data_IF_976339811755
#
_entry.id   IF_976339811755
#
_cell.length_a   1.000
_cell.length_b   1.000
_cell.length_c   1.000
_cell.angle_alpha   90.00
_cell.angle_beta   90.00
_cell.angle_gamma   90.00
#
_symmetry.space_group_name_H-M   'P 1'
#
loop_
_entity.id
_entity.type
_entity.pdbx_description
1 polymer ?
#
# COMPACT_ATOMS: atom_id res chain seq x y z
N UNK A 1 -18.18 2.00 -22.56
CA UNK A 1 -18.95 1.51 -21.61
C UNK A 1 -18.53 0.95 -19.90
N UNK A 2 -19.16 1.01 -19.14
CA UNK A 2 -18.86 0.64 -17.76
C UNK A 2 -17.93 -0.84 -18.06
N UNK A 3 -16.95 -1.14 -17.35
CA UNK A 3 -16.80 -2.51 -17.46
C UNK A 3 -17.61 -3.23 -15.97
N UNK A 4 -17.47 -4.56 -16.28
CA UNK A 4 -18.21 -5.49 -15.35
C UNK A 4 -18.02 -4.98 -14.13
N UNK A 5 -18.50 -5.27 -12.58
CA UNK A 5 -17.97 -5.38 -11.26
C UNK A 5 -17.17 -6.26 -11.17
N UNK A 6 -17.40 -7.50 -11.86
CA UNK A 6 -16.54 -8.77 -11.41
C UNK A 6 -15.26 -8.26 -12.15
N UNK A 7 -14.77 -7.67 -13.38
CA UNK A 7 -13.69 -8.00 -13.84
C UNK A 7 -12.97 -6.23 -13.29
N UNK A 8 -13.56 -5.49 -12.61
CA UNK A 8 -12.62 -4.29 -11.78
C UNK A 8 -12.44 -5.41 -10.56
N UNK A 9 -13.25 -5.68 -9.93
CA UNK A 9 -12.90 -6.52 -8.76
C UNK A 9 -11.91 -7.51 -8.97
N UNK A 10 -11.56 -7.77 -9.76
CA UNK A 10 -10.38 -9.04 -10.48
C UNK A 10 -9.22 -8.45 -10.35
N UNK A 11 -9.44 -7.16 -11.29
CA UNK A 11 -7.96 -6.32 -11.33
C UNK A 11 -7.77 -5.41 -9.91
N UNK A 12 -8.79 -5.38 -9.31
CA UNK A 12 -8.19 -4.91 -8.00
C UNK A 12 -7.63 -6.27 -7.19
N UNK A 13 -7.70 -7.10 -6.83
CA UNK A 13 -7.54 -7.80 -6.23
C UNK A 13 -5.98 -8.04 -6.64
N UNK A 14 -5.62 -8.31 -7.72
CA UNK A 14 -4.57 -8.62 -8.69
C UNK A 14 -3.45 -7.63 -8.59
N UNK A 15 -4.12 -5.91 -8.44
CA UNK A 15 -3.55 -4.69 -7.92
C UNK A 15 -2.80 -5.01 -6.51
N UNK A 16 -3.57 -5.38 -5.65
CA UNK A 16 -3.30 -5.54 -4.09
C UNK A 16 -2.52 -6.35 -4.25
N UNK A 17 -2.81 -7.59 -4.89
CA UNK A 17 -1.94 -8.80 -4.24
C UNK A 17 -0.59 -8.52 -5.45
N UNK A 18 -0.56 -7.84 -6.05
CA UNK A 18 0.70 -8.09 -6.43
C UNK A 18 1.61 -6.50 -6.00
N UNK A 19 1.21 -5.72 -5.56
CA UNK A 19 1.56 -4.59 -5.06
C UNK A 19 1.73 -4.22 -3.17
N UNK A 20 0.78 -4.55 -2.81
CA UNK A 20 0.56 -4.24 -1.20
C UNK A 20 0.69 -5.71 -0.63
N UNK A 21 0.94 -7.03 -0.90
CA UNK A 21 1.30 -7.73 -0.77
C UNK A 21 2.28 -8.71 -1.11
N UNK A 22 2.81 -8.55 -2.10
CA UNK A 22 3.36 -9.19 -3.15
C UNK A 22 5.07 -7.94 -2.96
N UNK A 23 4.95 -7.27 -3.30
CA UNK A 23 5.85 -6.29 -3.27
C UNK A 23 6.39 -5.90 -4.40
N UNK A 24 6.10 -6.65 -5.10
CA UNK A 24 6.42 -6.45 -7.08
C UNK A 24 6.48 -5.52 -7.57
N UNK A 25 7.25 -3.84 -6.73
CA UNK A 25 6.67 -2.36 -7.54
C UNK A 25 6.22 -2.58 -9.17
N UNK A 26 7.53 -3.35 -9.55
CA UNK A 26 7.96 -3.36 -11.26
C UNK A 26 6.55 -3.54 -11.47
N UNK A 27 6.59 -4.83 -11.72
CA UNK A 27 5.15 -5.41 -11.76
C UNK A 27 3.91 -5.14 -11.62
N UNK A 28 3.40 -4.34 -10.46
CA UNK A 28 2.47 -3.34 -10.06
C UNK A 28 2.39 -1.97 -11.01
N UNK A 29 3.87 -1.66 -10.74
CA UNK A 29 3.42 -0.84 -11.68
C UNK A 29 3.07 -0.99 -13.59
N UNK A 30 3.24 -2.04 -13.55
CA UNK A 30 3.24 -2.36 -14.89
C UNK A 30 1.41 -2.60 -15.44
N UNK A 31 0.80 -2.66 -13.93
CA UNK A 31 -0.67 -2.06 -13.95
C UNK A 31 -1.33 -1.27 -14.12
N UNK A 32 -0.56 -0.30 -14.23
CA UNK A 32 -0.86 0.95 -15.16
C UNK A 32 -1.06 1.08 -16.40
N UNK A 33 -1.67 2.25 -16.84
CA UNK A 33 -1.42 2.30 -18.64
C UNK A 33 -0.24 3.46 -18.73
N UNK A 34 -0.12 3.58 -20.16
CA UNK A 34 1.13 4.64 -20.30
C UNK A 34 0.83 6.50 -20.47
N UNK A 35 0.09 6.01 -19.72
CA UNK A 35 -0.32 8.14 -19.62
C UNK A 35 -1.60 7.83 -18.54
N UNK A 36 -0.99 7.51 -17.26
CA UNK A 36 -2.01 6.59 -16.03
C UNK A 36 -1.68 8.21 -15.68
N UNK A 37 -2.76 8.30 -14.66
CA UNK A 37 -2.09 9.69 -13.51
C UNK A 37 -1.60 9.13 -11.98
N UNK A 38 -0.92 9.34 -11.57
CA UNK A 38 -0.89 9.20 -9.94
C UNK A 38 -0.92 10.05 -9.46
N UNK A 39 -1.33 10.59 -8.48
CA UNK A 39 -1.58 11.83 -7.48
C UNK A 39 -1.60 11.19 -5.47
N UNK A 40 -0.02 11.69 -5.17
CA UNK A 40 0.08 11.70 -4.38
C UNK A 40 0.12 12.95 -3.60
N UNK A 41 -0.78 13.31 -2.47
CA UNK A 41 -0.64 14.95 -1.84
C UNK A 41 0.30 15.47 -1.72
N UNK A 42 0.78 14.91 -1.06
CA UNK A 42 2.27 15.36 -0.05
C UNK A 42 3.29 14.93 -0.76
N UNK A 43 3.83 13.92 -1.48
CA UNK A 43 4.91 13.54 -2.17
C UNK A 43 4.95 13.64 -3.67
N UNK A 44 4.32 14.00 -4.69
CA UNK A 44 4.05 14.50 -5.64
C UNK A 44 2.91 13.77 -6.58
N UNK A 45 3.16 13.98 -7.95
CA UNK A 45 2.60 13.60 -9.21
C UNK A 45 3.19 12.99 -10.22
N UNK A 46 2.97 11.76 -10.35
CA UNK A 46 3.66 10.87 -11.28
C UNK A 46 2.64 10.82 -12.79
N UNK A 47 3.17 10.84 -14.10
CA UNK A 47 2.29 10.87 -14.92
C UNK A 47 2.61 9.41 -15.62
N UNK A 48 2.07 8.36 -16.08
CA UNK A 48 2.46 6.93 -16.87
C UNK A 48 2.89 6.51 -16.04
N UNK A 49 3.13 4.78 -16.30
CA UNK A 49 4.12 3.49 -15.62
C UNK A 49 5.13 4.02 -14.99
N UNK A 50 6.30 4.49 -16.27
CA UNK A 50 7.46 4.23 -16.18
C UNK A 50 7.65 5.18 -14.81
N UNK A 51 7.55 6.69 -14.94
CA UNK A 51 7.53 7.54 -13.60
C UNK A 51 6.94 7.00 -12.13
N UNK A 52 5.34 6.56 -12.26
CA UNK A 52 4.80 5.90 -11.12
C UNK A 52 6.39 4.57 -10.51
N UNK A 53 6.79 3.68 -11.73
CA UNK A 53 7.53 2.67 -11.58
C UNK A 53 8.46 3.03 -10.40
N UNK A 54 9.13 4.21 -11.04
CA UNK A 54 10.19 5.37 -10.75
C UNK A 54 10.40 5.68 -9.11
N UNK A 55 8.76 6.27 -8.92
CA UNK A 55 8.47 6.73 -7.61
C UNK A 55 8.36 5.63 -6.63
N UNK A 56 7.78 4.92 -7.09
CA UNK A 56 7.34 4.17 -6.10
C UNK A 56 8.07 3.14 -5.23
N UNK A 57 9.21 2.26 -6.37
CA UNK A 57 10.51 1.59 -5.99
C UNK A 57 11.30 2.66 -5.25
N UNK A 58 11.70 3.59 -5.56
CA UNK A 58 12.10 5.17 -4.33
C UNK A 58 11.52 4.97 -2.77
N UNK A 59 9.99 5.29 -2.61
CA UNK A 59 9.52 5.57 -1.60
C UNK A 59 9.68 4.49 -0.96
N UNK A 60 9.35 3.11 -1.42
CA UNK A 60 8.83 2.13 -0.68
C UNK A 60 10.48 1.34 -0.01
N UNK A 61 11.46 1.66 -0.77
CA UNK A 61 13.01 1.71 -0.25
C UNK A 61 13.26 2.27 0.76
N UNK A 62 12.48 4.21 0.61
CA UNK A 62 13.35 4.81 1.88
C UNK A 62 12.38 4.32 3.09
N UNK A 63 10.94 3.64 3.29
CA UNK A 63 10.02 3.15 4.11
C UNK A 63 10.20 1.42 4.80
N UNK A 64 11.32 0.80 4.40
CA UNK A 64 10.91 -0.79 4.83
C UNK A 64 10.06 -0.92 5.58
N UNK A 65 10.09 -0.12 6.92
CA UNK A 65 9.27 -1.12 8.01
C UNK A 65 7.83 -0.40 7.63
N UNK A 66 7.12 0.48 6.84
CA UNK A 66 5.91 0.70 6.29
C UNK A 66 5.28 -0.15 5.66
N UNK A 67 4.29 -1.20 5.31
CA UNK A 67 3.44 -1.75 4.80
C UNK A 67 2.06 -1.46 4.90
N UNK A 68 1.24 -1.58 4.06
CA UNK A 68 -0.38 -1.62 3.74
C UNK A 68 -1.29 -2.63 3.96
N UNK A 69 -1.94 -2.39 5.33
CA UNK A 69 -3.03 -3.38 5.88
C UNK A 69 -3.54 -3.16 5.09
N UNK A 70 -4.72 -4.09 4.42
CA UNK A 70 -5.88 -3.87 3.78
C UNK A 70 -7.24 -3.97 4.97
N UNK A 71 -8.38 -3.13 4.73
CA UNK A 71 -9.47 -2.96 5.49
C UNK A 71 -10.67 -3.18 5.21
N UNK A 72 -10.85 -2.50 3.61
CA UNK A 72 -11.92 -2.60 3.19
C UNK A 72 -11.68 -2.02 1.50
N UNK A 73 -13.11 -2.65 0.86
CA UNK A 73 -13.07 -1.44 -0.33
C UNK A 73 -14.60 -1.48 -0.74
N UNK A 74 -14.73 -0.27 -2.26
CA UNK A 74 -15.72 -0.48 -2.11
C UNK A 74 -15.95 0.19 -3.93
N UNK A 75 -16.67 -0.58 -4.44
CA UNK A 75 -16.98 -0.58 -6.09
C UNK A 75 -17.83 0.49 -6.70
N UNK A 76 -17.55 1.54 -7.49
CA UNK A 76 -18.61 2.27 -8.46
C UNK A 76 -18.61 2.20 -9.49
N UNK A 77 -19.04 1.38 -10.06
CA UNK A 77 -18.72 1.47 -11.70
C UNK A 77 -16.96 1.01 -12.19
N UNK A 78 -16.45 1.73 -12.40
CA UNK A 78 -14.99 1.65 -12.77
C UNK A 78 -13.60 1.80 -12.19
N UNK A 79 -14.52 2.65 -10.81
CA UNK A 79 -13.95 3.21 -9.47
C UNK A 79 -13.53 2.35 -8.42
N UNK A 80 -12.78 1.83 -7.62
CA UNK A 80 -12.27 1.27 -6.69
C UNK A 80 -11.82 2.66 -5.44
N UNK A 81 -12.66 2.48 -3.86
CA UNK A 81 -12.29 2.68 -3.32
C UNK A 81 -11.88 2.14 -2.24
N UNK A 82 -10.28 2.19 -1.37
CA UNK A 82 -9.90 1.75 -0.70
C UNK A 82 -9.08 2.16 0.78
N UNK A 83 -10.03 1.33 1.98
CA UNK A 83 -9.29 1.87 3.10
C UNK A 83 -8.56 1.38 3.46
N UNK A 84 -7.49 1.21 4.37
CA UNK A 84 -6.16 0.72 4.39
C UNK A 84 -5.85 1.56 5.57
N UNK A 85 -4.31 0.24 6.45
CA UNK A 85 -3.46 1.00 7.17
C UNK A 85 -2.60 1.36 6.49
N UNK A 86 -1.61 2.39 7.07
CA UNK A 86 -0.32 2.08 6.73
C UNK A 86 0.98 2.12 8.16
N UNK A 87 1.13 0.34 8.04
CA UNK A 87 1.27 -0.10 9.14
C UNK A 87 2.85 -0.07 9.82
N UNK A 88 3.22 -0.55 10.84
CA UNK A 88 4.03 -0.44 11.25
C UNK A 88 4.36 -1.84 12.44
N UNK A 89 4.96 -2.57 12.16
CA UNK A 89 5.21 -3.75 13.73
C UNK A 89 5.83 -3.51 14.97
N UNK A 90 5.29 -3.02 15.96
CA UNK A 90 5.49 -2.78 17.10
C UNK A 90 6.41 -3.43 17.55
N UNK A 91 7.97 -3.03 17.57
CA UNK A 91 9.17 -3.73 18.67
C UNK A 91 9.22 -4.22 20.17
N UNK A 92 7.49 -3.56 20.34
CA UNK A 92 6.58 -3.97 21.71
C UNK A 92 6.41 -5.62 21.55
N UNK A 93 7.09 -6.94 22.49
CA UNK A 93 6.63 -8.08 22.14
C UNK A 93 4.86 -8.11 22.98
N UNK A 94 3.64 -8.35 21.86
CA UNK A 94 2.56 -8.04 21.93
C UNK A 94 1.97 -7.06 22.06
N UNK A 95 2.73 -5.82 21.61
CA UNK A 95 2.52 -4.62 21.52
C UNK A 95 1.75 -4.63 19.92
N UNK A 96 0.55 -3.46 20.18
CA UNK A 96 -0.49 -2.93 18.81
C UNK A 96 0.47 -2.70 17.47
N UNK A 97 -0.22 -2.93 16.25
CA UNK A 97 0.54 -2.16 15.53
C UNK A 97 0.43 -0.71 15.49
N UNK A 98 1.19 0.04 15.24
CA UNK A 98 1.30 1.71 14.84
C UNK A 98 1.04 1.79 13.45
N UNK A 99 -0.08 2.51 13.40
CA UNK A 99 -1.00 2.79 12.25
C UNK A 99 -1.05 4.25 11.63
N UNK A 100 -1.33 4.94 10.96
CA UNK A 100 -1.80 5.83 10.44
C UNK A 100 -2.82 5.23 8.89
N UNK A 101 -4.38 5.61 9.19
CA UNK A 101 -5.27 5.70 7.97
C UNK A 101 -4.50 6.37 6.65
N UNK A 102 -4.91 5.05 5.35
CA UNK A 102 -4.65 5.75 3.87
C UNK A 102 -5.99 5.88 3.54
N UNK A 103 -6.59 6.44 2.39
CA UNK A 103 -7.34 5.89 1.22
C UNK A 103 -7.14 6.00 0.24
N UNK A 104 -7.13 5.30 -0.91
CA UNK A 104 -6.69 5.21 -2.00
C UNK A 104 -7.95 5.17 -3.17
N UNK A 105 -7.90 5.88 -4.19
CA UNK A 105 -8.87 6.11 -5.34
C UNK A 105 -8.15 5.87 -6.18
N UNK A 106 -8.86 4.74 -7.20
CA UNK A 106 -8.50 3.72 -8.34
C UNK A 106 -9.58 4.02 -9.54
N UNK A 107 -9.54 4.21 -10.68
CA UNK A 107 -9.71 4.62 -11.53
C UNK A 107 -9.35 3.09 -12.66
N UNK A 108 -10.52 2.57 -13.39
CA UNK A 108 -10.32 1.59 -14.40
C UNK A 108 -10.12 1.85 -15.32
N UNK A 109 -9.23 1.26 -16.33
CA UNK A 109 -9.04 1.40 -17.81
C UNK A 109 -9.60 0.57 -18.87
N UNK A 110 -9.88 -0.97 -18.39
CA UNK A 110 -10.47 -1.92 -18.63
C UNK A 110 -8.82 -2.84 -19.12
N UNK A 111 -8.81 -4.25 -19.75
CA UNK A 111 -7.60 -4.57 -19.74
C UNK A 111 -6.68 -4.68 -18.27
N UNK A 112 -7.26 -5.08 -16.74
CA UNK A 112 -6.42 -5.68 -15.84
C UNK A 112 -5.71 -4.16 -15.85
N UNK A 113 -6.10 -2.77 -16.08
CA UNK A 113 -5.03 -1.62 -15.99
C UNK A 113 -5.84 -0.68 -15.45
N UNK A 114 -5.04 0.46 -14.61
CA UNK A 114 -5.70 1.60 -13.90
C UNK A 114 -4.68 2.89 -15.02
N UNK A 115 -5.92 3.55 -15.24
CA UNK A 115 -5.83 4.93 -15.80
C UNK A 115 -5.29 5.99 -14.36
N UNK A 116 -5.59 6.06 -13.51
CA UNK A 116 -4.96 6.37 -12.02
C UNK A 116 -5.70 6.29 -10.93
N UNK A 117 -4.63 6.29 -9.94
CA UNK A 117 -4.88 6.47 -8.90
C UNK A 117 -4.32 7.94 -8.10
N UNK A 118 -4.96 7.84 -6.88
CA UNK A 118 -5.46 8.93 -6.06
C UNK A 118 -4.82 8.74 -4.13
N UNK A 119 -3.89 8.85 -3.97
CA UNK A 119 -3.79 8.81 -2.33
C UNK A 119 -4.26 9.78 -1.37
N UNK A 120 -4.87 9.54 -0.28
CA UNK A 120 -5.09 10.71 0.70
C UNK A 120 -4.90 10.06 2.22
N UNK A 121 -4.02 11.31 2.81
CA UNK A 121 -3.65 10.17 4.47
C UNK A 121 -3.63 11.87 4.83
N UNK A 122 -3.51 11.29 6.52
CA UNK A 122 -3.31 12.94 7.10
C UNK A 122 -2.18 12.76 7.98
N UNK A 123 -1.20 13.88 7.44
CA UNK A 123 0.35 14.02 7.37
C UNK A 123 0.23 14.13 8.95
N UNK A 124 -0.25 14.89 10.40
CA UNK A 124 0.20 14.80 11.57
C UNK A 124 -0.49 13.52 12.09
N UNK A 125 -1.38 12.42 11.11
CA UNK A 125 -1.68 10.91 11.89
C UNK A 125 -0.05 9.99 11.54
N UNK A 126 0.40 10.35 10.46
CA UNK A 126 1.68 9.57 10.21
C UNK A 126 2.53 10.34 11.05
N UNK A 127 3.23 11.62 11.33
CA UNK A 127 4.08 12.00 11.67
C UNK A 127 3.73 11.50 13.47
N UNK A 128 2.52 11.12 14.24
CA UNK A 128 2.07 10.51 15.31
C UNK A 128 2.64 9.44 15.04
N UNK A 129 1.83 8.54 14.02
CA UNK A 129 2.66 7.34 13.94
C UNK A 129 4.17 6.99 14.01
N UNK A 130 4.63 8.29 13.33
CA UNK A 130 6.39 7.89 13.17
C UNK A 130 6.82 7.74 14.80
N UNK A 131 6.45 9.30 15.72
CA UNK A 131 7.17 9.22 16.87
C UNK A 131 6.83 8.07 17.67
N UNK A 132 5.57 7.72 17.71
CA UNK A 132 5.17 6.51 18.20
C UNK A 132 6.15 5.16 18.36
N UNK A 133 6.05 4.73 16.66
CA UNK A 133 7.30 3.93 16.58
C UNK A 133 8.63 4.27 16.99
N UNK A 134 9.33 5.38 16.22
CA UNK A 134 10.60 5.83 17.10
C UNK A 134 10.77 5.94 18.85
N UNK A 135 9.47 5.91 19.53
CA UNK A 135 9.82 5.85 20.95
C UNK A 135 9.65 4.47 21.07
N UNK A 136 8.77 3.73 20.78
CA UNK A 136 8.81 2.18 21.00
C UNK A 136 10.07 1.06 20.33
N UNK A 137 10.51 1.77 19.77
CA UNK A 137 12.34 1.17 18.91
C UNK A 137 13.17 1.30 20.27
N UNK A 138 13.22 2.74 20.21
CA UNK A 138 13.87 3.49 21.82
C UNK A 138 13.72 2.45 22.66
N UNK A 139 12.59 2.13 23.41
CA UNK A 139 12.42 1.75 24.63
C UNK A 139 12.64 -0.04 24.52
N UNK A 140 12.38 -0.72 23.64
CA UNK A 140 12.18 -2.25 23.36
C UNK A 140 13.55 -2.86 22.60
N UNK A 141 13.50 -2.11 21.64
CA UNK A 141 14.09 -2.92 20.50
C UNK A 141 14.87 -1.70 19.25
N UNK A 142 15.77 -0.91 19.86
CA UNK A 142 16.94 0.23 18.83
C UNK A 142 17.24 -0.61 17.74
N UNK A 143 17.25 -1.96 17.17
CA UNK A 143 17.30 -2.45 15.83
C UNK A 143 16.72 -2.68 15.19
N UNK A 144 15.56 -2.17 15.73
CA UNK A 144 14.26 -3.65 15.07
C UNK A 144 13.88 -2.96 13.54
N UNK A 145 14.11 -1.19 13.45
CA UNK A 145 14.53 -1.18 11.99
C UNK A 145 15.33 -1.22 10.96
N UNK A 146 16.36 -1.76 11.47
CA UNK A 146 17.69 -2.29 10.61
C UNK A 146 17.25 -3.65 10.74
N UNK A 147 16.22 -4.17 11.11
CA UNK A 147 15.79 -5.81 10.78
C UNK A 147 14.37 -5.59 9.68
N UNK A 148 13.89 -4.67 9.80
CA UNK A 148 12.51 -4.31 8.63
C UNK A 148 13.11 -3.76 7.58
N UNK A 149 14.20 -3.68 7.18
CA UNK A 149 14.73 -3.63 5.61
C UNK A 149 14.35 -4.82 4.77
N UNK A 150 13.98 -4.24 4.00
CA UNK A 150 13.03 -5.28 2.23
C UNK A 150 14.51 -6.07 2.33
N UNK A 151 15.45 -5.85 2.10
CA UNK A 151 16.67 -7.15 2.30
C UNK A 151 16.69 -8.13 3.05
N UNK A 152 16.15 -8.17 4.31
CA UNK A 152 16.32 -8.78 5.07
C UNK A 152 14.72 -9.39 5.68
N UNK A 153 14.03 -8.82 5.40
CA UNK A 153 12.60 -9.51 5.37
C UNK A 153 12.32 -10.95 4.78
N UNK A 154 11.51 -12.11 6.11
CA UNK A 154 11.74 -13.25 5.19
C UNK A 154 10.73 -13.21 3.99
N UNK A 155 10.65 -14.59 3.33
CA UNK A 155 10.23 -14.46 1.92
C UNK A 155 8.84 -14.53 1.91
N UNK A 156 8.25 -14.51 2.85
CA UNK A 156 7.25 -14.47 3.03
C UNK A 156 6.61 -13.79 4.44
N UNK A 157 7.18 -12.60 4.44
CA UNK A 157 6.66 -11.78 5.57
C UNK A 157 5.10 -12.03 6.61
N UNK A 158 4.97 -11.97 7.23
CA UNK A 158 3.63 -12.32 8.52
C UNK A 158 2.28 -11.60 7.71
N UNK A 159 2.44 -10.18 7.30
CA UNK A 159 1.75 -9.62 7.19
C UNK A 159 1.26 -9.89 5.54
N UNK A 160 2.08 -10.00 4.66
CA UNK A 160 1.85 -10.98 3.08
C UNK A 160 0.85 -12.24 2.98
N UNK A 161 0.99 -12.78 3.97
CA UNK A 161 0.06 -14.04 4.47
C UNK A 161 -1.64 -13.57 4.31
N UNK A 162 -1.65 -12.35 5.03
CA UNK A 162 -2.67 -11.59 5.73
C UNK A 162 -3.43 -11.81 6.92
N UNK A 163 -3.88 -11.43 8.08
CA UNK A 163 -4.60 -12.39 8.56
C UNK A 163 -5.88 -13.05 8.10
N UNK A 164 -6.59 -14.35 8.70
CA UNK A 164 -7.33 -15.21 8.34
C UNK A 164 -8.71 -13.54 8.41
N UNK A 165 -8.77 -13.10 7.38
CA UNK A 165 -9.84 -11.94 7.09
C UNK A 165 -11.09 -12.46 6.83
N UNK A 166 -12.04 -11.61 7.35
CA UNK A 166 -13.82 -11.69 7.53
C UNK A 166 -14.15 -12.26 5.95
N UNK A 167 -15.14 -12.08 5.21
CA UNK A 167 -15.59 -12.33 4.10
C UNK A 167 -15.61 -11.20 3.07
N UNK A 168 -14.84 -10.22 3.57
CA UNK A 168 -14.60 -9.44 2.18
C UNK A 168 -13.00 -9.37 2.42
N UNK A 169 -12.16 -10.57 2.72
CA UNK A 169 -10.44 -10.80 2.46
C UNK A 169 -10.69 -11.36 0.99
N UNK A 170 -9.40 -10.03 0.69
CA UNK A 170 -9.19 -10.65 -0.86
C UNK A 170 -8.16 -11.97 -0.74
#
# INVERSE_FOLDING_TARGET
>A
MAHSRDEVEEAFRRYWQVGAVGEDWEAWAGLFTDDARYIEHVLGNMRGSAEIKKWITSIMAAYPEIYTYYEWHAIDGDRVFVYMQNRRDNPEPGGAPIDFPGVTLLDYAGDGKWKSEEDFWAVPASQKAQAEYEKACAAHDPDHPKRMTRQNWPAEPAWARGPARGPNAI
#
